data_IF_900824718057
#
_entry.id   IF_900824718057
#
_cell.length_a   1.000
_cell.length_b   1.000
_cell.length_c   1.000
_cell.angle_alpha   90.00
_cell.angle_beta   90.00
_cell.angle_gamma   90.00
#
_symmetry.space_group_name_H-M   'P 1'
#
loop_
_entity.id
_entity.type
_entity.pdbx_description
1 polymer ?
#
# COMPACT_ATOMS: atom_id res chain seq x y z
N UNK A 1 -18.35 -23.77 -20.30
CA UNK A 1 -18.42 -22.16 -19.90
C UNK A 1 -17.51 -21.65 -20.74
N UNK A 2 -17.90 -20.59 -21.61
CA UNK A 2 -17.37 -19.77 -22.26
C UNK A 2 -16.32 -18.88 -21.64
N UNK A 3 -15.33 -18.19 -22.42
CA UNK A 3 -13.86 -17.42 -21.93
C UNK A 3 -14.76 -16.24 -21.11
N UNK A 4 -15.63 -15.38 -21.29
CA UNK A 4 -16.27 -14.90 -20.15
C UNK A 4 -17.11 -15.24 -19.04
N UNK A 5 -17.65 -16.65 -19.04
CA UNK A 5 -17.84 -17.74 -17.55
C UNK A 5 -17.14 -17.34 -16.84
N UNK A 6 -15.48 -17.30 -17.57
CA UNK A 6 -14.45 -18.50 -16.89
C UNK A 6 -14.01 -16.70 -15.97
N UNK A 7 -13.94 -15.29 -16.86
CA UNK A 7 -13.33 -14.11 -16.67
C UNK A 7 -14.30 -14.02 -15.43
N UNK A 8 -15.84 -13.99 -15.71
CA UNK A 8 -16.44 -13.43 -14.63
C UNK A 8 -16.69 -14.31 -13.40
N UNK A 9 -16.35 -15.43 -13.78
CA UNK A 9 -15.84 -16.33 -12.27
C UNK A 9 -15.52 -16.25 -11.42
N UNK A 10 -13.41 -15.82 -12.04
CA UNK A 10 -12.68 -15.16 -11.13
C UNK A 10 -12.80 -13.97 -10.51
N UNK A 11 -13.54 -12.95 -11.48
CA UNK A 11 -13.88 -11.57 -11.05
C UNK A 11 -14.49 -12.21 -9.86
N UNK A 12 -15.75 -12.76 -9.57
CA UNK A 12 -16.47 -13.11 -8.79
C UNK A 12 -16.33 -13.37 -7.38
N UNK A 13 -15.36 -14.65 -7.74
CA UNK A 13 -14.49 -14.74 -6.19
C UNK A 13 -13.96 -14.14 -5.30
N UNK A 14 -13.49 -12.92 -5.98
CA UNK A 14 -12.70 -11.95 -5.16
C UNK A 14 -13.85 -10.12 -4.80
N UNK A 15 -15.33 -10.97 -5.36
CA UNK A 15 -15.76 -9.22 -4.67
C UNK A 15 -16.54 -9.87 -3.40
N UNK A 16 -17.02 -8.73 -2.92
CA UNK A 16 -17.99 -9.09 -1.13
C UNK A 16 -19.08 -9.68 -1.51
N UNK A 17 -19.64 -10.32 -0.89
CA UNK A 17 -20.70 -11.39 -1.36
C UNK A 17 -22.15 -10.66 -1.29
N UNK A 18 -22.19 -9.73 -0.38
CA UNK A 18 -23.37 -8.99 -0.84
C UNK A 18 -23.58 -7.93 -2.27
N UNK A 19 -22.42 -7.63 -2.84
CA UNK A 19 -22.88 -7.02 -3.95
C UNK A 19 -22.47 -7.62 -5.33
N UNK A 20 -21.68 -9.07 -5.06
CA UNK A 20 -21.23 -9.88 -6.81
C UNK A 20 -21.77 -10.14 -7.30
N UNK A 21 -23.34 -10.55 -7.20
CA UNK A 21 -24.36 -10.87 -8.15
C UNK A 21 -24.56 -9.53 -8.80
N UNK A 22 -24.96 -8.55 -8.55
CA UNK A 22 -25.36 -6.93 -8.94
C UNK A 22 -23.86 -6.67 -9.83
N UNK A 23 -22.44 -6.33 -9.44
CA UNK A 23 -21.72 -6.17 -10.09
C UNK A 23 -21.30 -7.44 -11.25
N UNK A 24 -21.56 -8.67 -11.17
CA UNK A 24 -21.16 -9.36 -12.12
C UNK A 24 -21.90 -9.28 -13.22
N UNK A 25 -23.66 -8.62 -12.59
CA UNK A 25 -24.38 -8.72 -13.59
C UNK A 25 -23.97 -7.49 -14.74
N UNK A 26 -23.73 -6.70 -14.18
CA UNK A 26 -23.47 -5.37 -14.90
C UNK A 26 -22.20 -5.57 -15.77
N UNK A 27 -21.36 -6.01 -15.26
CA UNK A 27 -19.95 -6.52 -15.81
C UNK A 27 -20.53 -7.17 -17.48
N UNK A 28 -21.02 -8.33 -17.01
CA UNK A 28 -21.59 -9.14 -18.34
C UNK A 28 -21.76 -8.50 -19.17
N UNK A 29 -23.17 -7.56 -18.91
CA UNK A 29 -24.00 -6.93 -19.72
C UNK A 29 -23.23 -5.90 -20.52
N UNK A 30 -22.29 -4.99 -19.59
CA UNK A 30 -20.99 -4.66 -20.82
C UNK A 30 -20.43 -4.94 -21.46
N UNK A 31 -19.69 -6.25 -21.38
CA UNK A 31 -18.54 -7.12 -22.01
C UNK A 31 -19.53 -7.85 -23.07
N UNK A 32 -20.77 -8.50 -23.14
CA UNK A 32 -21.77 -8.99 -23.38
C UNK A 32 -21.98 -8.25 -24.51
N UNK A 33 -22.19 -6.62 -24.73
CA UNK A 33 -22.12 -5.54 -25.47
C UNK A 33 -20.98 -5.16 -26.32
N UNK A 34 -19.81 -5.27 -25.93
CA UNK A 34 -18.71 -4.69 -26.44
C UNK A 34 -18.12 -5.80 -27.60
N UNK A 35 -18.33 -7.22 -26.85
CA UNK A 35 -18.08 -8.51 -28.06
C UNK A 35 -19.02 -8.33 -28.90
N UNK A 36 -20.20 -8.03 -28.73
CA UNK A 36 -21.39 -7.71 -30.00
C UNK A 36 -20.75 -6.73 -30.53
N UNK A 37 -20.75 -5.83 -30.11
CA UNK A 37 -20.03 -4.55 -30.96
C UNK A 37 -18.91 -4.76 -32.04
N UNK A 38 -18.15 -5.44 -31.77
CA UNK A 38 -16.81 -5.96 -32.22
C UNK A 38 -17.21 -7.21 -33.39
N UNK A 39 -18.31 -8.03 -33.05
CA UNK A 39 -18.47 -9.26 -33.84
C UNK A 39 -19.66 -8.09 -34.93
N UNK A 40 -19.71 -7.80 -35.17
CA UNK A 40 -20.74 -6.44 -36.05
C UNK A 40 -19.79 -5.62 -36.81
N UNK A 41 -18.62 -5.03 -36.20
CA UNK A 41 -17.83 -4.23 -36.87
C UNK A 41 -17.03 -5.44 -37.86
N UNK A 42 -16.74 -6.95 -37.28
CA UNK A 42 -16.11 -7.87 -38.13
C UNK A 42 -16.80 -8.99 -39.11
N UNK A 43 -17.87 -8.19 -39.02
CA UNK A 43 -19.21 -9.24 -39.50
C UNK A 43 -19.47 -10.34 -39.36
N UNK A 44 -18.62 -11.00 -38.45
CA UNK A 44 -18.50 -12.49 -37.99
C UNK A 44 -18.31 -12.76 -37.00
N UNK A 45 -18.61 -14.19 -36.33
CA UNK A 45 -18.53 -14.33 -34.88
C UNK A 45 -16.88 -14.12 -34.55
N UNK A 46 -16.62 -13.62 -33.19
CA UNK A 46 -14.95 -13.71 -32.56
C UNK A 46 -14.54 -15.25 -32.87
N UNK A 47 -13.36 -14.97 -32.55
CA UNK A 47 -12.53 -16.33 -32.53
C UNK A 47 -12.20 -16.24 -30.58
N UNK A 48 -11.83 -17.14 -30.29
CA UNK A 48 -11.52 -17.30 -29.09
C UNK A 48 -10.52 -16.71 -28.52
N UNK A 49 -9.45 -16.19 -29.11
CA UNK A 49 -8.39 -14.97 -29.29
C UNK A 49 -8.69 -13.83 -29.21
N UNK A 50 -10.14 -13.16 -29.92
CA UNK A 50 -10.85 -12.08 -30.04
C UNK A 50 -10.98 -11.66 -28.80
N UNK A 51 -11.99 -12.59 -28.12
CA UNK A 51 -12.72 -12.77 -27.12
C UNK A 51 -11.70 -12.10 -26.10
N UNK A 52 -10.25 -13.15 -25.99
CA UNK A 52 -9.56 -13.11 -24.66
C UNK A 52 -9.00 -11.85 -25.01
N UNK A 53 -8.86 -11.19 -26.26
CA UNK A 53 -8.01 -9.53 -26.69
C UNK A 53 -8.96 -8.33 -25.38
N UNK A 54 -10.50 -8.97 -25.92
CA UNK A 54 -11.46 -7.64 -25.28
C UNK A 54 -11.31 -8.14 -23.33
N UNK A 55 -11.13 -9.38 -23.30
CA UNK A 55 -11.39 -9.54 -21.95
C UNK A 55 -9.89 -8.49 -20.90
N UNK A 56 -9.15 -9.19 -22.41
CA UNK A 56 -7.38 -8.66 -21.53
C UNK A 56 -7.63 -6.84 -21.06
N UNK A 57 -8.21 -6.18 -22.53
CA UNK A 57 -8.43 -4.95 -22.61
C UNK A 57 -9.40 -4.58 -21.59
N UNK A 58 -10.21 -5.06 -20.86
CA UNK A 58 -11.10 -4.72 -19.53
C UNK A 58 -10.08 -5.05 -18.29
N UNK A 59 -8.93 -5.78 -18.33
CA UNK A 59 -7.84 -5.79 -17.36
C UNK A 59 -7.88 -7.15 -16.50
N UNK A 60 -7.12 -7.48 -15.41
CA UNK A 60 -6.85 -8.86 -14.60
C UNK A 60 -8.00 -8.78 -13.72
N UNK A 61 -8.59 -10.05 -13.85
CA UNK A 61 -9.96 -10.23 -12.81
C UNK A 61 -9.74 -9.28 -11.37
N UNK A 62 -7.90 -9.86 -10.55
CA UNK A 62 -7.87 -9.08 -9.46
C UNK A 62 -8.21 -7.52 -9.37
N UNK A 63 -7.64 -6.71 -10.57
CA UNK A 63 -8.09 -5.77 -10.61
C UNK A 63 -8.66 -4.42 -11.10
N UNK A 64 -10.01 -5.53 -11.76
CA UNK A 64 -11.10 -5.26 -11.74
C UNK A 64 -12.23 -5.61 -10.58
N UNK A 65 -11.74 -6.76 -10.00
CA UNK A 65 -12.74 -6.95 -8.73
C UNK A 65 -12.46 -5.58 -7.57
N UNK A 66 -11.18 -5.52 -7.23
CA UNK A 66 -10.62 -4.39 -6.45
C UNK A 66 -11.17 -2.83 -6.97
N UNK A 67 -11.67 -2.64 -8.02
CA UNK A 67 -12.65 -1.72 -8.48
C UNK A 67 -13.91 -1.44 -7.69
N UNK A 68 -14.64 -2.54 -7.22
CA UNK A 68 -15.91 -2.77 -6.59
C UNK A 68 -15.74 -3.01 -5.22
N UNK A 69 -14.41 -2.88 -4.78
CA UNK A 69 -14.26 -3.44 -3.17
C UNK A 69 -14.46 -2.59 -2.41
N UNK A 70 -15.44 -3.14 -1.12
CA UNK A 70 -15.90 -2.28 -0.25
C UNK A 70 -14.60 -1.63 0.61
N UNK A 71 -13.66 -1.53 0.67
CA UNK A 71 -12.20 -1.46 1.39
C UNK A 71 -11.07 -0.95 0.64
N UNK A 72 -10.41 -0.49 1.50
CA UNK A 72 -8.88 -0.12 1.08
C UNK A 72 -8.25 -0.98 0.83
N UNK A 73 -8.09 -1.13 -0.67
CA UNK A 73 -7.30 -2.12 -1.49
C UNK A 73 -5.49 -2.01 -1.60
N UNK A 74 -5.22 -0.99 -0.31
CA UNK A 74 -4.01 -0.66 -0.05
C UNK A 74 -3.61 -0.86 1.51
N UNK A 75 -2.19 -1.06 1.68
CA UNK A 75 -1.67 -1.08 2.89
C UNK A 75 -1.59 -0.21 3.72
N UNK A 76 -1.44 0.80 3.20
CA UNK A 76 -1.48 1.93 3.65
C UNK A 76 -2.08 3.34 2.91
N UNK A 77 -3.12 3.75 3.28
CA UNK A 77 -3.75 4.96 2.15
C UNK A 77 -3.08 6.62 1.91
N UNK A 78 -3.46 7.13 1.00
CA UNK A 78 -2.55 8.53 1.09
C UNK A 78 -3.17 9.15 2.14
N UNK A 79 -4.07 9.21 2.55
CA UNK A 79 -4.42 9.66 4.12
C UNK A 79 -3.23 9.20 5.32
N UNK A 80 -3.31 8.50 5.17
CA UNK A 80 -2.09 7.89 6.12
C UNK A 80 -0.64 7.68 6.04
N UNK A 81 -0.50 7.20 4.62
CA UNK A 81 0.94 7.22 4.56
C UNK A 81 1.91 8.30 4.89
N UNK A 82 1.81 9.65 4.73
CA UNK A 82 2.63 11.01 5.08
C UNK A 82 2.90 10.92 6.81
N UNK A 83 2.08 10.55 7.78
CA UNK A 83 2.00 10.22 8.99
C UNK A 83 2.50 9.01 9.71
N UNK A 84 2.53 7.62 8.48
CA UNK A 84 3.37 6.38 8.08
C UNK A 84 4.72 6.77 8.26
N UNK A 85 4.99 7.42 7.23
CA UNK A 85 6.50 7.59 6.66
C UNK A 85 7.58 8.87 7.91
N UNK A 86 6.53 9.70 8.17
CA UNK A 86 7.09 10.47 9.43
C UNK A 86 7.26 9.51 11.13
N UNK A 87 6.55 8.75 11.02
CA UNK A 87 6.49 8.38 12.25
C UNK A 87 7.93 6.92 11.54
N UNK A 88 8.18 6.22 10.77
CA UNK A 88 9.18 5.15 10.52
C UNK A 88 10.40 6.00 10.60
N UNK A 89 10.42 7.04 9.98
CA UNK A 89 11.70 8.24 9.92
C UNK A 89 12.35 8.68 11.17
N UNK A 90 11.08 8.96 12.09
CA UNK A 90 11.47 9.21 13.22
C UNK A 90 12.23 8.11 14.21
N UNK A 91 11.30 6.91 14.21
CA UNK A 91 11.84 5.95 15.25
C UNK A 91 13.11 5.18 14.44
N UNK A 92 13.27 4.58 13.24
CA UNK A 92 14.46 4.90 12.48
C UNK A 92 15.71 5.64 13.49
N UNK A 93 15.32 7.06 13.00
CA UNK A 93 16.69 8.26 13.29
C UNK A 93 17.04 8.04 15.18
N UNK A 94 15.75 7.90 15.53
CA UNK A 94 15.93 7.70 17.01
C UNK A 94 16.78 6.30 17.41
N UNK A 95 16.38 5.62 16.73
CA UNK A 95 17.24 3.89 16.81
C UNK A 95 18.48 3.88 16.50
N UNK A 96 19.34 4.54 15.44
CA UNK A 96 20.47 4.50 14.84
C UNK A 96 21.32 5.53 16.48
N UNK A 97 20.28 6.57 16.43
CA UNK A 97 21.42 7.43 17.79
C UNK A 97 21.07 6.58 19.03
N UNK A 98 20.31 5.89 19.84
CA UNK A 98 20.55 5.11 20.42
C UNK A 98 21.59 3.74 20.22
N UNK A 99 21.78 3.29 19.42
CA UNK A 99 22.57 2.08 19.04
C UNK A 99 23.89 2.45 18.56
N UNK A 100 23.76 3.76 18.34
CA UNK A 100 25.37 4.65 18.53
C UNK A 100 26.06 5.04 19.37
N UNK A 101 25.33 5.59 20.26
CA UNK A 101 25.24 5.92 21.89
C UNK A 101 25.57 4.77 22.74
N UNK A 102 24.90 3.54 22.35
CA UNK A 102 25.08 2.50 23.62
C UNK A 102 26.49 1.95 22.92
N UNK A 103 26.80 2.05 21.55
CA UNK A 103 28.03 1.36 21.14
C UNK A 103 29.25 2.10 21.57
N UNK A 104 28.93 3.35 21.57
CA UNK A 104 29.95 4.17 22.21
C UNK A 104 30.75 4.17 23.12
N UNK A 105 29.92 3.95 24.36
CA UNK A 105 29.67 3.44 25.71
C UNK A 105 30.32 2.31 26.06
N UNK A 106 29.86 1.56 25.06
CA UNK A 106 30.36 0.17 25.37
C UNK A 106 31.74 -0.47 25.10
N UNK A 107 32.29 0.69 24.23
CA UNK A 107 33.81 0.41 23.54
C UNK A 107 34.58 1.85 24.73
N UNK A 108 33.76 2.99 24.96
CA UNK A 108 34.80 3.51 26.16
C UNK A 108 34.82 2.92 27.29
N UNK A 109 34.02 1.83 27.74
CA UNK A 109 33.98 1.17 28.95
C UNK A 109 35.38 -0.08 28.79
N UNK A 110 35.11 -0.12 27.79
CA UNK A 110 35.97 -1.59 27.36
C UNK A 110 35.58 -2.93 27.55
N UNK A 111 34.13 -3.00 27.54
CA UNK A 111 33.36 -3.99 27.22
C UNK A 111 33.77 -4.87 25.95
N UNK A 112 33.77 -4.05 24.97
CA UNK A 112 33.99 -4.69 23.52
C UNK A 112 35.21 -3.54 22.59
N UNK A 113 35.86 -4.30 21.53
CA UNK A 113 36.23 -3.84 20.88
C UNK A 113 35.39 -2.89 19.88
N UNK A 114 36.10 -2.03 19.13
CA UNK A 114 35.22 -0.99 18.44
C UNK A 114 35.13 -2.17 17.22
N UNK A 115 36.07 -3.14 16.33
CA UNK A 115 35.35 -4.07 15.56
C UNK A 115 33.95 -4.86 15.40
N UNK A 116 33.71 -5.29 16.61
CA UNK A 116 32.52 -6.22 17.43
C UNK A 116 31.66 -4.78 17.69
N UNK A 117 31.71 -3.66 18.36
CA UNK A 117 30.72 -2.87 18.53
C UNK A 117 30.26 -2.31 16.79
N UNK A 118 30.81 -2.05 16.21
CA UNK A 118 30.52 -1.72 15.17
C UNK A 118 29.44 -3.36 14.28
N UNK A 119 30.12 -4.85 14.26
CA UNK A 119 29.43 -5.33 13.82
C UNK A 119 27.69 -5.88 14.61
N UNK A 120 27.65 -5.61 16.22
CA UNK A 120 26.67 -5.64 16.75
C UNK A 120 25.35 -4.97 16.48
N UNK A 121 26.19 -3.50 16.33
CA UNK A 121 25.75 -2.32 16.07
C UNK A 121 24.62 -2.39 14.60
N UNK A 122 25.62 -2.67 14.07
CA UNK A 122 24.91 -3.34 12.49
C UNK A 122 23.63 -4.21 12.55
N UNK A 123 24.22 -5.23 13.21
CA UNK A 123 23.13 -6.62 13.56
C UNK A 123 22.18 -6.07 14.17
N UNK A 124 21.89 -5.62 15.03
CA UNK A 124 20.55 -4.36 16.08
C UNK A 124 20.32 -3.63 15.15
N UNK A 125 20.76 -2.75 14.18
CA UNK A 125 20.10 -1.37 13.62
C UNK A 125 19.13 -2.25 12.47
N UNK A 126 19.68 -3.42 11.79
CA UNK A 126 19.02 -4.54 10.37
C UNK A 126 17.63 -4.96 11.17
N UNK A 127 17.92 -5.88 12.44
CA UNK A 127 16.92 -6.45 12.83
C UNK A 127 15.98 -5.77 13.10
N UNK A 128 16.32 -4.82 14.26
CA UNK A 128 15.57 -3.45 14.69
C UNK A 128 14.38 -2.93 13.79
N UNK A 129 15.38 -2.48 12.42
CA UNK A 129 14.87 -1.61 11.83
C UNK A 129 13.38 -2.02 10.78
N UNK A 130 13.77 -3.49 10.33
CA UNK A 130 12.81 -4.10 9.78
C UNK A 130 11.43 -4.42 10.49
N UNK A 131 11.68 -4.50 12.14
CA UNK A 131 10.52 -4.63 13.05
C UNK A 131 10.26 -3.61 12.92
N UNK A 132 10.37 -2.56 13.38
CA UNK A 132 9.96 -1.27 13.00
C UNK A 132 9.01 -0.73 12.02
N UNK A 133 9.73 -0.89 11.09
CA UNK A 133 9.09 -1.09 9.48
C UNK A 133 7.97 -1.97 9.54
N UNK A 134 7.97 -3.24 9.57
CA UNK A 134 6.69 -4.26 9.88
C UNK A 134 5.80 -4.06 10.64
N UNK A 135 5.79 -3.61 11.84
CA UNK A 135 4.97 -3.60 12.66
C UNK A 135 4.39 -2.08 12.64
N UNK A 136 4.96 -1.11 12.06
CA UNK A 136 4.10 0.41 11.71
C UNK A 136 3.54 -0.37 10.49
N UNK A 137 3.79 -0.56 9.53
CA UNK A 137 2.73 -1.60 8.35
C UNK A 137 1.76 -1.91 9.15
N UNK A 138 1.64 -2.96 9.81
CA UNK A 138 0.58 -3.70 10.41
C UNK A 138 -0.41 -2.57 11.09
N UNK A 139 0.06 -1.67 11.88
CA UNK A 139 -0.47 -0.44 12.73
C UNK A 139 -1.14 0.01 11.84
N UNK A 140 -0.50 0.92 10.99
CA UNK A 140 -1.09 1.06 9.71
C UNK A 140 -2.02 0.19 8.87
N UNK A 141 -1.73 -0.76 8.50
CA UNK A 141 -2.89 -1.59 8.12
C UNK A 141 -4.28 -1.60 8.85
N UNK A 142 -4.22 -1.70 10.07
CA UNK A 142 -5.23 -2.15 11.30
C UNK A 142 -6.05 -0.93 11.13
N UNK A 143 -5.56 0.70 10.75
CA UNK A 143 -5.74 1.92 11.48
C UNK A 143 -6.62 1.87 9.74
N UNK A 144 -6.05 1.72 8.75
CA UNK A 144 -6.59 1.76 7.65
C UNK A 144 -7.89 1.44 7.54
N UNK A 145 -8.57 0.12 7.99
CA UNK A 145 -9.29 -0.26 8.00
C UNK A 145 -10.57 0.05 8.84
N UNK A 146 -10.42 1.04 10.01
CA UNK A 146 -11.17 1.30 10.73
C UNK A 146 -11.84 2.37 10.17
N UNK A 147 -13.59 2.06 10.21
CA UNK A 147 -13.80 3.42 9.99
C UNK A 147 -13.99 4.55 10.37
N UNK A 148 -13.31 4.58 11.66
CA UNK A 148 -13.32 5.75 12.94
C UNK A 148 -11.92 6.02 12.91
N UNK A 149 -11.22 7.47 12.28
CA UNK A 149 -10.04 7.14 12.06
C UNK A 149 -9.52 7.69 13.20
N UNK A 150 -8.33 7.95 13.79
CA UNK A 150 -7.69 8.40 15.18
C UNK A 150 -7.64 9.67 15.40
N UNK A 151 -8.30 10.38 16.39
CA UNK A 151 -8.12 11.59 16.43
C UNK A 151 -6.95 12.83 16.19
N UNK A 152 -5.56 12.24 16.17
CA UNK A 152 -4.55 12.80 15.42
C UNK A 152 -4.64 12.93 14.08
N UNK A 153 -5.30 11.96 13.26
CA UNK A 153 -5.55 12.50 11.62
C UNK A 153 -7.11 13.34 11.65
N UNK A 154 -7.70 13.72 12.55
CA UNK A 154 -9.11 14.03 12.48
C UNK A 154 -9.15 15.19 12.73
N UNK A 155 -8.65 15.84 14.17
CA UNK A 155 -8.60 16.47 15.18
C UNK A 155 -7.38 17.21 15.03
N UNK A 156 -7.03 17.86 14.54
CA UNK A 156 -5.66 19.03 14.47
C UNK A 156 -6.12 20.04 14.28
N UNK A 157 -5.34 21.18 15.36
CA UNK A 157 -5.89 22.43 15.53
C UNK A 157 -4.54 23.49 14.87
N UNK A 158 -5.45 24.49 14.02
CA UNK A 158 -4.45 25.41 13.01
C UNK A 158 -3.24 26.05 13.78
N UNK A 159 -4.27 26.27 15.37
CA UNK A 159 -2.99 26.97 16.03
C UNK A 159 -1.63 26.14 16.38
N UNK A 160 -1.85 24.68 16.11
CA UNK A 160 -0.53 24.19 16.43
C UNK A 160 -0.14 23.82 15.58
N UNK A 161 -0.05 24.25 14.06
CA UNK A 161 0.69 23.99 13.25
C UNK A 161 1.98 24.44 13.49
N UNK A 162 1.91 25.67 13.91
CA UNK A 162 3.41 26.55 13.94
C UNK A 162 4.60 25.44 14.54
N UNK A 163 4.55 24.22 15.10
CA UNK A 163 5.35 23.20 15.67
C UNK A 163 6.13 23.24 13.94
N UNK A 164 5.41 23.03 12.64
CA UNK A 164 6.11 22.32 11.42
C UNK A 164 6.47 23.25 10.87
N UNK A 165 6.12 24.44 11.18
CA UNK A 165 7.27 25.98 10.03
C UNK A 165 8.54 25.06 10.92
N UNK A 166 9.15 24.91 11.93
CA UNK A 166 10.51 24.38 12.48
C UNK A 166 11.20 23.25 12.25
N UNK A 167 10.22 22.36 11.10
CA UNK A 167 10.63 21.03 10.89
C UNK A 167 10.82 21.04 9.40
N UNK A 168 10.55 21.98 8.69
CA UNK A 168 11.00 22.36 7.31
C UNK A 168 11.88 22.69 7.10
N UNK A 169 12.81 21.42 6.99
CA UNK A 169 14.19 21.18 6.77
C UNK A 169 14.41 21.11 5.37
N UNK A 170 14.38 22.44 4.48
CA UNK A 170 15.04 22.74 4.00
C UNK A 170 14.35 22.11 2.32
N UNK A 171 13.46 22.79 1.60
CA UNK A 171 13.03 22.76 0.77
C UNK A 171 14.13 23.91 -0.68
N UNK A 172 14.86 24.44 0.02
CA UNK A 172 15.49 25.40 -0.43
C UNK A 172 17.29 25.32 -0.79
N UNK A 173 17.43 24.23 0.36
CA UNK A 173 18.95 24.10 -0.25
C UNK A 173 19.59 23.15 -1.09
N UNK A 174 18.41 22.63 -1.93
CA UNK A 174 18.85 22.51 -3.40
C UNK A 174 18.59 22.49 -4.65
N UNK A 175 18.64 23.96 -4.45
CA UNK A 175 18.19 24.75 -5.84
C UNK A 175 19.56 26.29 -5.85
N UNK A 176 20.70 25.24 -5.33
CA UNK A 176 22.09 26.63 -5.96
C UNK A 176 23.16 25.77 -6.44
#
# INVERSE_FOLDING_TARGET
MSLLDRYLNAVAAQLPRETRDDIIAELRDELETTLEARAEQKGAPLTDDEVEAVLRDMGHPLTVAARFGAGPNVVVGPELYPWWMFGVRAALTVMVFITAIGALVRVLVGDVEVGQAIGQGFHSLFTSGIAIVGLATIAAFIIERQATKPEFLTKWRVKDLSVFEWTAFGADGWAE
#
